data_IF_702532742770
#
_entry.id   IF_702532742770
#
_cell.length_a   1.000
_cell.length_b   1.000
_cell.length_c   1.000
_cell.angle_alpha   90.00
_cell.angle_beta   90.00
_cell.angle_gamma   90.00
#
_symmetry.space_group_name_H-M   'P 1'
#
loop_
_entity.id
_entity.type
_entity.pdbx_description
1 polymer ?
#
# COMPACT_ATOMS: atom_id res chain seq x y z
N UNK A 1 83.34 3.47 35.47
CA UNK A 1 82.59 2.67 36.16
C UNK A 1 81.37 1.96 35.29
N UNK A 2 81.31 0.91 34.75
CA UNK A 2 80.20 0.11 33.96
C UNK A 2 79.54 0.73 32.75
N UNK A 3 80.04 0.27 31.45
CA UNK A 3 79.98 -0.69 30.67
C UNK A 3 78.60 -0.83 30.60
N UNK A 4 77.82 -0.70 28.95
CA UNK A 4 76.74 -1.52 28.48
C UNK A 4 76.85 -1.38 26.99
N UNK A 5 77.66 -2.85 26.34
CA UNK A 5 77.63 -3.03 25.21
C UNK A 5 76.56 -2.73 24.12
N UNK A 6 76.49 -2.45 22.85
CA UNK A 6 75.66 -2.46 22.29
C UNK A 6 75.75 -3.95 21.53
N UNK A 7 74.33 -4.25 21.17
CA UNK A 7 74.08 -5.80 20.51
C UNK A 7 73.72 -5.33 19.17
N UNK A 8 74.52 -5.45 18.24
CA UNK A 8 73.80 -5.27 16.87
C UNK A 8 72.67 -6.37 16.62
N UNK A 9 71.27 -6.18 16.55
CA UNK A 9 70.27 -7.07 15.85
C UNK A 9 69.41 -6.73 14.20
N UNK A 10 70.28 -7.36 13.46
CA UNK A 10 70.33 -7.60 12.43
C UNK A 10 69.13 -8.13 11.77
N UNK A 11 67.89 -7.08 11.02
CA UNK A 11 66.63 -7.74 10.88
C UNK A 11 66.85 -8.24 9.83
N UNK A 12 66.52 -9.57 9.56
CA UNK A 12 66.50 -10.16 8.54
C UNK A 12 64.59 -9.74 7.74
N UNK A 13 64.74 -9.26 6.65
CA UNK A 13 63.49 -8.72 5.33
C UNK A 13 62.96 -10.12 5.59
N UNK A 14 61.95 -10.08 5.97
CA UNK A 14 60.72 -11.46 5.53
C UNK A 14 60.12 -10.76 4.47
N UNK A 15 60.33 -10.70 2.77
CA UNK A 15 59.23 -10.72 2.57
C UNK A 15 57.75 -11.29 2.02
N UNK A 16 56.82 -10.48 3.20
CA UNK A 16 55.21 -10.97 3.19
C UNK A 16 55.01 -10.60 1.11
N UNK A 17 54.76 -11.86 0.89
CA UNK A 17 53.48 -12.36 -0.58
C UNK A 17 52.45 -12.24 -0.32
N UNK A 18 51.75 -10.34 -0.59
CA UNK A 18 50.06 -9.99 -0.15
C UNK A 18 49.50 -11.04 -1.81
N UNK A 19 49.27 -12.08 -1.17
CA UNK A 19 48.45 -12.81 -2.37
C UNK A 19 46.57 -12.19 -2.19
N UNK A 20 46.76 -11.43 -3.15
CA UNK A 20 45.89 -10.33 -3.58
C UNK A 20 44.58 -11.68 -4.21
N UNK A 21 43.66 -12.02 -3.40
CA UNK A 21 42.58 -12.93 -3.83
C UNK A 21 41.75 -11.84 -4.39
N UNK A 22 41.85 -11.80 -5.61
CA UNK A 22 40.53 -11.11 -6.56
C UNK A 22 39.36 -12.24 -6.08
N UNK A 23 38.41 -11.83 -5.11
CA UNK A 23 36.86 -12.67 -4.82
C UNK A 23 36.50 -11.72 -6.73
N UNK A 24 36.54 -13.00 -7.52
CA UNK A 24 35.31 -12.62 -8.55
C UNK A 24 34.38 -12.72 -8.34
N UNK A 25 33.47 -11.95 -7.94
CA UNK A 25 31.98 -11.70 -8.02
C UNK A 25 31.16 -12.25 -9.03
N UNK A 26 30.89 -13.50 -9.14
CA UNK A 26 30.80 -14.78 -10.18
C UNK A 26 28.92 -13.66 -9.94
N UNK A 27 28.73 -13.06 -11.60
CA UNK A 27 27.88 -12.55 -11.78
C UNK A 27 26.36 -13.39 -11.31
N UNK A 28 25.75 -13.23 -9.86
CA UNK A 28 24.27 -13.98 -10.14
C UNK A 28 23.47 -13.80 -10.96
N UNK A 29 23.28 -15.17 -11.99
CA UNK A 29 22.62 -15.30 -13.37
C UNK A 29 21.44 -15.09 -13.07
N UNK A 30 20.79 -13.77 -13.40
CA UNK A 30 19.57 -13.31 -13.13
C UNK A 30 18.22 -14.72 -13.23
N UNK A 31 17.86 -14.76 -12.28
CA UNK A 31 16.80 -16.09 -12.54
C UNK A 31 15.75 -15.92 -13.02
N UNK A 32 16.13 -16.51 -14.25
CA UNK A 32 14.30 -16.17 -14.72
C UNK A 32 13.61 -17.45 -14.31
N UNK A 33 12.24 -16.83 -14.47
CA UNK A 33 11.30 -17.88 -14.03
C UNK A 33 10.43 -17.84 -15.00
N UNK A 34 9.66 -18.74 -15.57
CA UNK A 34 8.69 -19.07 -16.72
C UNK A 34 7.67 -19.67 -15.62
N UNK A 35 6.21 -18.98 -15.57
CA UNK A 35 4.76 -19.78 -14.95
C UNK A 35 4.13 -20.17 -16.01
N UNK A 36 4.20 -21.45 -16.66
CA UNK A 36 2.92 -22.16 -17.54
C UNK A 36 2.28 -22.78 -17.28
N UNK A 37 0.88 -22.58 -18.90
CA UNK A 37 0.02 -23.43 -18.60
C UNK A 37 -1.08 -22.87 -17.91
N UNK A 38 -1.44 -22.16 -17.11
CA UNK A 38 -1.91 -21.36 -16.04
C UNK A 38 -3.53 -20.78 -16.31
N UNK A 39 -4.49 -20.57 -15.84
CA UNK A 39 -4.99 -19.36 -16.22
C UNK A 39 -4.49 -17.91 -15.97
N UNK A 40 -3.99 -16.91 -17.06
CA UNK A 40 -3.31 -15.39 -16.83
C UNK A 40 -4.49 -14.37 -16.48
N UNK A 41 -4.21 -13.77 -15.46
CA UNK A 41 -5.02 -12.41 -15.53
C UNK A 41 -4.02 -11.39 -15.25
N UNK A 42 -4.16 -10.64 -16.12
CA UNK A 42 -3.09 -9.51 -15.91
C UNK A 42 -3.43 -7.91 -15.38
N UNK A 43 -4.59 -8.06 -14.50
CA UNK A 43 -4.70 -7.03 -12.94
C UNK A 43 -5.01 -5.77 -13.98
N UNK A 44 -5.64 -5.50 -15.42
CA UNK A 44 -5.55 -4.13 -15.98
C UNK A 44 -6.71 -4.29 -16.63
N UNK A 45 -7.86 -4.26 -16.09
CA UNK A 45 -9.19 -4.71 -16.25
C UNK A 45 -9.79 -5.86 -17.46
N UNK A 46 -8.53 -6.50 -18.18
CA UNK A 46 -8.80 -7.46 -18.99
C UNK A 46 -9.39 -8.75 -18.76
N UNK A 47 -10.15 -9.38 -19.52
CA UNK A 47 -10.80 -11.09 -19.31
C UNK A 47 -9.41 -11.70 -18.77
N UNK A 48 -9.41 -13.05 -17.93
CA UNK A 48 -8.55 -13.64 -17.63
C UNK A 48 -8.06 -14.66 -19.09
N UNK A 49 -6.59 -15.07 -19.57
CA UNK A 49 -6.15 -15.65 -20.47
C UNK A 49 -5.87 -17.23 -20.12
N UNK A 50 -6.78 -17.76 -21.03
CA UNK A 50 -6.51 -19.42 -20.80
C UNK A 50 -5.06 -19.75 -21.21
N UNK A 51 -3.96 -20.91 -20.78
CA UNK A 51 -3.44 -21.73 -21.09
C UNK A 51 -1.99 -20.45 -20.97
N UNK A 52 -1.82 -19.48 -20.49
CA UNK A 52 -1.05 -18.56 -20.59
C UNK A 52 0.55 -18.41 -19.80
N UNK A 53 1.14 -17.60 -20.25
CA UNK A 53 2.68 -17.88 -19.60
C UNK A 53 2.86 -16.60 -19.02
N UNK A 54 4.16 -16.41 -17.64
CA UNK A 54 4.46 -15.48 -17.31
C UNK A 54 5.68 -15.41 -17.07
N UNK A 55 6.02 -14.61 -17.69
CA UNK A 55 8.13 -14.91 -17.85
C UNK A 55 8.54 -13.41 -16.87
N UNK A 56 9.37 -14.28 -15.64
CA UNK A 56 10.21 -13.16 -14.98
C UNK A 56 11.47 -13.29 -15.07
N UNK A 57 11.96 -12.07 -14.83
CA UNK A 57 13.28 -11.96 -14.64
C UNK A 57 13.96 -10.53 -14.13
N UNK A 58 15.41 -10.23 -13.56
CA UNK A 58 15.45 -9.52 -12.79
C UNK A 58 15.06 -8.29 -12.39
N UNK A 59 13.76 -9.58 -11.46
CA UNK A 59 12.84 -8.82 -10.47
C UNK A 59 11.55 -8.29 -11.13
N UNK A 60 11.25 -8.13 -12.69
CA UNK A 60 10.17 -7.57 -13.69
C UNK A 60 9.93 -8.87 -14.25
N UNK A 61 8.31 -8.26 -14.85
CA UNK A 61 7.72 -9.00 -15.79
C UNK A 61 8.67 -8.70 -16.85
N UNK A 62 8.76 -9.77 -17.59
CA UNK A 62 9.52 -9.79 -18.85
C UNK A 62 8.26 -9.66 -20.17
N UNK A 63 7.49 -11.08 -19.81
CA UNK A 63 5.90 -10.98 -20.63
C UNK A 63 4.79 -11.34 -19.59
N UNK A 64 3.98 -11.52 -20.87
CA UNK A 64 2.39 -11.89 -19.77
C UNK A 64 1.16 -12.69 -20.59
N UNK A 65 0.79 -13.72 -20.89
CA UNK A 65 0.10 -13.80 -22.18
C UNK A 65 0.30 -15.00 -22.62
N UNK A 66 -0.69 -15.38 -24.18
CA UNK A 66 -1.18 -16.50 -24.54
C UNK A 66 0.35 -16.64 -25.48
N UNK A 67 0.81 -18.16 -25.71
CA UNK A 67 1.76 -17.80 -27.13
C UNK A 67 3.38 -17.36 -26.48
N UNK A 68 3.40 -17.39 -25.40
CA UNK A 68 4.57 -16.31 -24.68
C UNK A 68 5.53 -17.75 -24.71
N UNK A 69 7.02 -17.45 -25.52
CA UNK A 69 8.37 -18.58 -25.42
C UNK A 69 8.36 -18.69 -23.86
N UNK A 70 8.62 -19.83 -23.43
CA UNK A 70 9.83 -20.08 -22.15
C UNK A 70 11.43 -19.95 -22.54
N UNK A 71 12.22 -18.90 -22.16
CA UNK A 71 13.42 -18.67 -22.58
C UNK A 71 14.14 -20.35 -21.98
N UNK A 72 15.38 -19.99 -22.47
CA UNK A 72 16.17 -21.67 -22.59
C UNK A 72 17.11 -20.71 -21.44
N UNK A 73 17.27 -21.91 -20.46
CA UNK A 73 17.65 -21.67 -19.00
C UNK A 73 16.73 -21.34 -18.15
N UNK A 74 15.10 -20.84 -18.30
CA UNK A 74 14.72 -20.74 -17.11
C UNK A 74 14.09 -21.73 -16.42
N UNK A 75 13.55 -21.05 -14.70
CA UNK A 75 13.10 -22.00 -13.83
C UNK A 75 11.42 -22.16 -14.26
N UNK A 76 10.96 -23.44 -14.54
CA UNK A 76 9.52 -23.39 -15.55
C UNK A 76 9.01 -23.59 -13.86
N UNK A 77 7.90 -23.30 -13.59
CA UNK A 77 6.81 -23.20 -12.79
C UNK A 77 5.50 -24.18 -13.48
N UNK A 78 4.96 -24.97 -13.37
CA UNK A 78 3.71 -25.88 -13.69
C UNK A 78 2.72 -25.12 -13.46
N UNK A 79 1.72 -24.71 -13.54
CA UNK A 79 0.09 -23.86 -13.39
C UNK A 79 -0.81 -24.44 -14.05
N UNK A 80 -0.81 -25.06 -14.30
CA UNK A 80 -1.86 -26.47 -15.17
C UNK A 80 -3.01 -26.46 -14.38
N UNK A 81 -4.37 -26.01 -14.40
CA UNK A 81 -5.24 -25.84 -14.04
C UNK A 81 -5.19 -24.84 -12.42
N UNK A 82 -4.53 -23.78 -12.70
CA UNK A 82 -4.18 -22.82 -11.74
C UNK A 82 -4.43 -21.17 -12.44
N UNK A 83 -4.31 -20.46 -11.28
CA UNK A 83 -4.73 -19.04 -11.83
C UNK A 83 -3.12 -18.24 -11.25
N UNK A 84 -2.57 -17.69 -12.39
CA UNK A 84 -1.45 -16.53 -12.20
C UNK A 84 -2.04 -15.33 -12.50
N UNK A 85 -1.97 -14.58 -11.16
CA UNK A 85 -2.64 -13.05 -11.20
C UNK A 85 -1.32 -12.29 -11.20
N UNK A 86 -1.50 -10.83 -10.39
CA UNK A 86 -0.51 -9.78 -9.88
C UNK A 86 -0.54 -9.69 -8.56
N UNK A 87 -0.27 -9.79 -7.82
CA UNK A 87 -0.15 -9.31 -6.22
C UNK A 87 -1.02 -8.33 -6.00
N UNK A 88 -2.01 -8.73 -5.21
CA UNK A 88 -2.76 -7.03 -5.18
C UNK A 88 -2.12 -6.25 -4.23
N UNK A 89 -2.63 -4.92 -4.48
CA UNK A 89 -2.27 -3.72 -3.80
C UNK A 89 -3.47 -2.85 -2.88
N UNK A 90 -3.39 -2.88 -1.94
CA UNK A 90 -3.93 -2.49 -0.94
C UNK A 90 -4.28 -0.68 -0.98
N UNK A 91 -5.30 -0.08 -1.54
CA UNK A 91 -5.37 1.25 -1.85
C UNK A 91 -5.32 1.56 -0.48
N UNK A 92 -5.49 1.41 0.24
CA UNK A 92 -5.59 2.23 1.67
C UNK A 92 -5.49 1.58 2.74
N UNK A 93 -4.53 1.84 4.01
CA UNK A 93 -4.28 0.47 4.79
C UNK A 93 -3.57 1.13 5.91
N UNK A 94 -3.45 0.36 7.05
CA UNK A 94 -2.40 0.92 8.08
C UNK A 94 -1.33 -0.30 9.02
N UNK A 95 -1.48 -1.02 7.33
CA UNK A 95 0.10 -2.34 7.53
C UNK A 95 1.33 -1.62 7.75
N UNK A 96 1.70 -2.48 9.05
CA UNK A 96 3.05 -2.20 9.59
C UNK A 96 3.09 -1.83 10.45
N UNK A 97 2.11 -0.56 11.11
CA UNK A 97 2.07 0.85 11.81
C UNK A 97 1.41 -0.04 13.24
N UNK A 98 0.52 -1.33 12.99
CA UNK A 98 -0.46 -2.24 14.24
C UNK A 98 0.10 -3.21 14.27
N UNK A 99 0.78 -3.97 15.57
CA UNK A 99 0.74 -4.80 15.68
C UNK A 99 -0.42 -5.46 17.06
N UNK A 100 -0.87 -5.09 17.77
CA UNK A 100 -2.00 -5.45 18.55
C UNK A 100 -2.43 -3.71 18.67
N UNK A 101 -4.26 -3.91 18.02
CA UNK A 101 -5.01 -2.54 18.44
C UNK A 101 -5.25 -2.01 19.45
N UNK A 102 -5.47 -3.01 20.60
CA UNK A 102 -6.05 -2.77 21.55
C UNK A 102 -5.06 -2.27 22.70
N UNK A 103 -3.66 -2.21 22.41
CA UNK A 103 -2.58 -2.16 23.09
C UNK A 103 -1.78 -0.32 22.70
N UNK A 104 -1.64 1.01 23.49
CA UNK A 104 -1.10 1.93 22.36
C UNK A 104 0.12 2.28 21.99
N UNK A 105 0.81 1.21 23.05
CA UNK A 105 2.51 1.19 22.72
C UNK A 105 2.69 0.27 21.65
N UNK A 106 1.78 -0.51 20.51
CA UNK A 106 1.95 -1.37 19.38
C UNK A 106 0.94 -0.67 18.33
N UNK A 107 0.70 0.72 18.50
CA UNK A 107 -0.03 1.22 17.28
C UNK A 107 0.23 2.55 17.19
N UNK A 108 1.12 2.60 16.31
CA UNK A 108 1.64 4.04 15.45
C UNK A 108 1.15 4.32 14.42
N UNK A 109 -0.39 3.78 14.58
CA UNK A 109 -1.14 4.56 13.59
C UNK A 109 -1.60 6.54 13.44
N UNK A 110 -0.97 7.16 14.99
CA UNK A 110 -1.56 8.31 14.99
C UNK A 110 -0.46 9.08 16.16
N UNK A 111 -0.11 9.89 15.92
CA UNK A 111 0.58 10.65 17.00
C UNK A 111 -0.53 10.85 18.43
N UNK A 112 0.13 11.25 19.24
CA UNK A 112 -0.98 11.53 20.54
C UNK A 112 -1.17 13.03 20.17
N UNK A 113 -2.51 13.86 20.82
CA UNK A 113 -3.10 14.95 20.92
C UNK A 113 -1.98 15.68 20.97
N UNK A 114 -1.24 15.78 21.73
CA UNK A 114 0.07 16.24 22.39
C UNK A 114 1.47 16.62 21.63
N UNK A 115 1.03 15.82 20.52
CA UNK A 115 2.42 16.17 19.20
C UNK A 115 2.19 17.60 18.55
N UNK A 116 3.14 18.46 18.56
CA UNK A 116 3.09 19.59 17.84
C UNK A 116 3.41 19.43 16.32
N UNK A 117 3.54 18.71 15.62
CA UNK A 117 3.75 18.26 14.65
C UNK A 117 1.69 17.04 14.00
N UNK A 118 1.67 17.43 12.73
CA UNK A 118 0.96 17.34 12.04
C UNK A 118 1.01 16.70 10.54
N UNK A 119 1.19 17.60 9.57
CA UNK A 119 1.73 17.13 8.00
C UNK A 119 3.11 16.86 8.20
N UNK A 120 3.64 16.96 8.98
CA UNK A 120 5.02 16.92 9.20
C UNK A 120 5.49 15.31 9.66
N UNK A 121 4.32 14.70 10.08
CA UNK A 121 4.21 13.24 10.35
C UNK A 121 5.02 12.50 9.61
N UNK A 122 5.71 11.10 9.59
CA UNK A 122 6.17 10.44 8.74
C UNK A 122 5.66 8.68 9.22
N UNK A 123 5.09 7.72 8.50
CA UNK A 123 5.02 6.54 8.91
C UNK A 123 5.80 5.74 8.55
N UNK A 124 7.30 6.34 7.81
CA UNK A 124 8.34 5.24 7.43
C UNK A 124 9.15 4.85 8.77
N UNK A 125 9.20 5.59 10.03
CA UNK A 125 9.99 5.54 11.33
C UNK A 125 8.91 4.27 11.96
N UNK A 126 7.95 4.57 12.06
CA UNK A 126 6.85 3.35 12.83
C UNK A 126 6.61 2.09 11.93
N UNK A 127 6.76 1.90 10.89
CA UNK A 127 7.02 0.67 10.02
C UNK A 127 7.67 -0.24 10.62
N UNK A 128 7.11 -1.34 11.26
CA UNK A 128 7.51 -2.97 11.49
C UNK A 128 7.37 -3.78 10.41
N UNK A 129 8.46 -4.37 9.86
CA UNK A 129 8.29 -5.54 8.73
C UNK A 129 8.01 -6.51 9.59
N UNK A 130 8.38 -7.11 11.01
CA UNK A 130 7.53 -8.00 11.57
C UNK A 130 6.55 -8.15 12.33
N UNK A 131 5.47 -7.41 11.92
CA UNK A 131 4.39 -7.18 12.74
C UNK A 131 3.52 -8.38 11.94
N UNK A 132 2.94 -9.35 13.08
CA UNK A 132 2.24 -10.53 12.35
C UNK A 132 1.09 -10.56 11.08
N UNK A 133 1.00 -8.91 10.98
CA UNK A 133 -0.46 -8.69 9.71
C UNK A 133 0.49 -8.30 8.20
N UNK A 134 1.94 -8.15 8.17
CA UNK A 134 2.57 -8.27 6.92
C UNK A 134 2.36 -10.03 6.40
N UNK A 135 2.62 -10.73 7.13
CA UNK A 135 2.92 -12.19 7.00
C UNK A 135 1.42 -12.83 6.62
N UNK A 136 1.09 -12.41 7.17
CA UNK A 136 -1.28 -12.96 7.01
C UNK A 136 -1.52 -11.96 5.52
N UNK A 137 -0.88 -10.98 5.53
CA UNK A 137 -1.75 -10.16 4.18
C UNK A 137 -0.79 -10.67 3.25
N UNK A 138 0.11 -10.84 3.06
CA UNK A 138 0.80 -11.74 1.56
C UNK A 138 0.80 -13.04 1.91
N UNK A 139 0.35 -14.24 2.53
CA UNK A 139 -0.35 -15.49 2.57
C UNK A 139 -1.65 -14.96 1.57
N UNK A 140 -2.40 -14.03 1.83
CA UNK A 140 -3.70 -13.34 1.12
C UNK A 140 -3.25 -12.82 -0.32
N UNK A 141 -2.24 -12.89 -0.34
CA UNK A 141 -1.38 -12.37 -2.18
C UNK A 141 -1.49 -11.14 -2.27
N UNK A 142 -1.86 -10.49 -1.28
CA UNK A 142 -1.19 -8.67 -1.13
C UNK A 142 0.12 -8.90 -0.94
N UNK A 143 0.58 -7.91 -1.90
CA UNK A 143 2.01 -8.19 -2.34
C UNK A 143 2.85 -6.27 -2.03
N UNK A 144 1.61 -5.47 -2.43
CA UNK A 144 2.11 -4.08 -2.08
C UNK A 144 0.76 -3.58 -0.88
N UNK A 145 1.36 -2.37 -0.44
CA UNK A 145 0.41 -1.51 0.57
C UNK A 145 0.55 -0.33 0.53
N UNK A 146 -0.54 0.81 0.40
CA UNK A 146 -0.64 2.09 0.78
C UNK A 146 -0.73 2.50 2.64
N UNK A 147 0.32 2.76 3.15
CA UNK A 147 0.00 2.97 4.48
C UNK A 147 -0.01 4.16 4.87
N UNK A 148 -1.24 4.83 5.88
CA UNK A 148 -1.65 6.31 5.91
C UNK A 148 -1.92 6.59 7.32
N UNK A 149 -1.05 7.42 7.59
CA UNK A 149 -1.15 7.73 9.25
C UNK A 149 -2.43 8.36 9.36
N UNK A 150 -3.24 8.76 11.06
CA UNK A 150 -4.39 9.05 11.45
C UNK A 150 -4.07 10.14 11.77
N UNK A 151 -5.34 10.78 12.48
CA UNK A 151 -5.29 12.30 12.53
C UNK A 151 -4.88 12.52 14.51
N UNK A 152 -4.72 13.06 14.25
CA UNK A 152 -4.45 13.97 15.83
C UNK A 152 -4.64 14.97 16.27
N UNK A 153 -6.16 15.49 16.18
CA UNK A 153 -6.80 16.91 16.76
C UNK A 153 -6.43 17.62 15.47
N UNK A 154 -6.21 17.55 14.83
CA UNK A 154 -5.44 18.40 13.03
C UNK A 154 -6.34 17.37 11.55
N UNK A 155 -6.82 18.12 10.95
CA UNK A 155 -7.44 17.81 9.72
C UNK A 155 -5.97 16.95 8.83
N UNK A 156 -4.64 17.73 8.92
CA UNK A 156 -3.47 16.86 7.91
C UNK A 156 -3.17 15.62 9.55
N UNK A 157 -2.85 14.47 8.72
CA UNK A 157 -2.49 13.55 9.25
C UNK A 157 -1.09 13.03 9.13
N UNK A 158 -0.86 13.53 7.81
CA UNK A 158 1.11 13.26 7.72
C UNK A 158 1.06 12.76 6.36
N UNK A 159 2.08 12.28 6.03
CA UNK A 159 2.73 11.69 4.92
C UNK A 159 3.00 9.97 5.06
N UNK A 160 1.82 9.38 4.24
CA UNK A 160 1.83 7.80 4.26
C UNK A 160 2.95 7.23 2.82
N UNK A 161 3.19 5.77 3.28
CA UNK A 161 4.38 5.38 2.07
C UNK A 161 3.56 4.39 1.26
N UNK A 162 4.16 3.85 0.39
CA UNK A 162 4.16 2.61 -0.33
C UNK A 162 5.15 1.44 0.12
N UNK A 163 4.49 0.75 0.65
CA UNK A 163 4.93 -0.97 0.81
C UNK A 163 5.03 -1.97 0.16
N UNK A 164 6.07 -2.93 0.35
CA UNK A 164 5.58 -4.04 0.11
C UNK A 164 5.53 -5.22 1.12
N UNK A 165 4.64 -6.27 0.94
CA UNK A 165 4.68 -7.22 2.26
C UNK A 165 5.81 -8.53 1.89
N UNK A 166 7.13 -8.05 1.64
CA UNK A 166 8.36 -9.23 1.59
C UNK A 166 8.45 -9.44 2.92
N UNK A 167 9.85 -10.69 2.58
CA UNK A 167 9.61 -11.12 4.06
C UNK A 167 11.35 -10.57 4.56
N UNK A 168 11.50 -9.38 4.06
CA UNK A 168 12.94 -8.61 4.45
C UNK A 168 12.87 -7.35 5.33
N UNK A 169 13.77 -6.46 5.83
CA UNK A 169 13.95 -6.01 6.86
C UNK A 169 13.53 -4.22 6.35
N UNK A 170 13.54 -4.22 4.97
CA UNK A 170 13.47 -2.54 4.44
C UNK A 170 11.89 -2.97 3.41
N UNK A 171 10.51 -2.93 4.17
CA UNK A 171 9.59 -3.04 3.49
C UNK A 171 9.18 -1.70 2.09
N UNK A 172 9.97 -0.59 2.41
CA UNK A 172 9.25 0.92 1.87
C UNK A 172 10.03 0.93 0.70
N UNK A 173 8.93 0.61 -0.37
CA UNK A 173 9.01 0.91 -1.56
C UNK A 173 9.28 2.39 -2.16
N UNK A 174 8.44 3.53 -1.63
CA UNK A 174 8.21 4.61 -2.08
C UNK A 174 7.70 5.38 -0.32
N UNK A 175 9.23 5.92 0.28
CA UNK A 175 8.34 7.20 1.17
C UNK A 175 7.87 7.95 1.06
N UNK A 176 6.86 8.79 1.68
CA UNK A 176 6.36 9.88 1.59
C UNK A 176 5.43 10.18 0.40
N UNK A 177 4.93 9.12 -0.16
CA UNK A 177 4.26 8.72 -1.74
C UNK A 177 3.03 9.48 -1.48
N UNK A 178 2.17 10.13 -0.23
CA UNK A 178 1.55 11.10 -0.49
C UNK A 178 1.55 12.13 0.91
N UNK A 179 0.46 12.68 1.00
CA UNK A 179 -0.25 13.36 2.06
C UNK A 179 -1.22 13.26 2.09
N UNK A 180 -2.14 12.68 3.85
CA UNK A 180 -2.93 12.18 4.07
C UNK A 180 -4.35 13.52 5.30
N UNK A 181 -5.61 13.90 4.59
CA UNK A 181 -6.12 14.56 5.34
C UNK A 181 -7.56 14.12 5.14
N UNK A 182 -7.89 14.39 6.90
CA UNK A 182 -9.07 14.37 6.77
C UNK A 182 -10.10 15.63 6.94
N UNK A 183 -11.41 15.42 5.87
CA UNK A 183 -12.44 16.64 5.51
C UNK A 183 -13.65 15.30 6.47
N UNK A 184 -14.97 16.24 5.67
CA UNK A 184 -15.88 15.72 6.52
C UNK A 184 -16.31 15.42 8.09
N UNK A 185 -17.21 14.89 8.37
CA UNK A 185 -17.32 14.48 9.87
C UNK A 185 -16.61 14.44 10.75
N UNK A 186 -15.57 13.80 10.16
CA UNK A 186 -13.93 12.98 10.39
C UNK A 186 -12.88 14.92 11.15
N UNK A 187 -13.19 15.01 9.74
CA UNK A 187 -12.06 16.72 9.74
C UNK A 187 -12.81 18.01 10.40
N UNK A 188 -14.26 17.68 10.72
CA UNK A 188 -14.87 18.76 11.42
C UNK A 188 -14.44 18.80 12.69
N UNK A 189 -14.65 17.50 13.28
CA UNK A 189 -14.15 16.84 14.54
C UNK A 189 -12.30 17.52 15.43
N UNK A 190 -11.93 17.24 14.14
CA UNK A 190 -10.74 17.43 14.02
C UNK A 190 -10.06 18.90 14.18
N UNK A 191 -11.25 19.67 13.47
CA UNK A 191 -10.92 21.10 13.57
C UNK A 191 -11.31 22.00 14.48
N UNK A 192 -11.88 21.02 15.18
CA UNK A 192 -12.91 21.67 16.68
C UNK A 192 -14.38 22.04 16.41
N UNK A 193 -14.66 21.01 15.66
CA UNK A 193 -16.27 21.10 15.82
C UNK A 193 -17.51 21.12 14.35
N UNK A 194 -16.89 22.03 13.49
CA UNK A 194 -17.76 22.14 11.82
C UNK A 194 -16.71 21.75 10.94
N UNK A 195 -17.35 21.33 10.39
CA UNK A 195 -16.85 21.59 8.42
C UNK A 195 -16.32 22.54 8.17
N UNK A 196 -16.79 24.38 8.25
CA UNK A 196 -16.37 25.31 7.97
C UNK A 196 -14.83 25.55 8.42
N UNK A 197 -14.68 24.95 9.98
CA UNK A 197 -13.71 25.25 10.36
C UNK A 197 -12.77 24.82 9.57
N UNK A 198 -12.86 23.08 9.26
CA UNK A 198 -11.82 22.12 8.26
C UNK A 198 -11.59 23.03 7.38
N UNK A 199 -12.60 23.52 6.73
CA UNK A 199 -12.38 23.92 5.15
C UNK A 199 -11.39 24.85 5.50
N UNK A 200 -11.49 25.96 6.61
CA UNK A 200 -10.85 27.44 6.56
C UNK A 200 -9.47 27.02 6.78
N UNK A 201 -9.11 25.76 8.03
CA UNK A 201 -7.88 24.98 8.19
C UNK A 201 -7.17 24.66 7.18
N UNK A 202 -7.97 23.77 6.16
CA UNK A 202 -7.17 23.48 5.05
C UNK A 202 -6.67 24.40 4.07
N UNK A 203 -7.15 25.78 3.65
CA UNK A 203 -6.86 26.40 3.16
C UNK A 203 -5.82 27.30 3.70
N UNK A 204 -5.83 27.69 4.62
CA UNK A 204 -4.71 28.23 5.27
C UNK A 204 -3.72 27.56 5.66
N UNK A 205 -4.08 26.44 5.61
CA UNK A 205 -2.47 25.08 5.68
C UNK A 205 -1.61 25.50 4.37
N UNK A 206 -2.26 25.12 3.50
CA UNK A 206 -1.77 24.92 1.59
C UNK A 206 -0.98 26.58 1.57
N UNK A 207 -1.90 27.65 2.23
CA UNK A 207 -1.58 29.23 2.00
C UNK A 207 0.15 29.30 2.60
N UNK A 208 0.10 28.87 3.64
CA UNK A 208 1.00 28.54 4.99
C UNK A 208 2.71 27.96 3.98
N UNK A 209 1.83 26.74 3.72
CA UNK A 209 2.77 26.04 2.66
C UNK A 209 3.76 26.84 1.44
N UNK A 210 2.56 27.31 1.25
CA UNK A 210 2.89 28.42 -0.03
C UNK A 210 3.78 29.40 0.46
N UNK A 211 3.74 29.58 1.46
CA UNK A 211 4.28 31.16 1.75
C UNK A 211 5.71 30.32 2.37
N UNK A 212 5.84 29.47 2.77
CA UNK A 212 6.71 28.78 2.85
C UNK A 212 7.59 28.43 1.65
N UNK A 213 6.83 27.93 0.75
CA UNK A 213 8.20 27.10 -0.52
C UNK A 213 9.17 28.49 -1.27
N UNK A 214 7.94 29.78 -0.85
CA UNK A 214 8.57 31.09 -1.63
C UNK A 214 9.50 31.77 -0.58
N UNK A 215 9.04 31.45 0.32
CA UNK A 215 10.27 32.19 1.52
C UNK A 215 10.88 31.21 2.79
N UNK A 216 11.57 30.16 2.33
CA UNK A 216 11.97 29.34 3.70
C UNK A 216 12.47 30.18 5.15
N UNK A 217 13.41 31.19 4.97
CA UNK A 217 14.37 31.41 5.73
C UNK A 217 13.30 32.92 6.48
N UNK A 218 12.37 33.32 5.95
CA UNK A 218 11.45 34.26 6.45
C UNK A 218 10.06 33.76 6.71
N UNK A 219 9.91 32.84 7.31
CA UNK A 219 9.30 31.86 7.11
C UNK A 219 8.90 31.89 9.44
N UNK A 220 7.71 32.16 9.60
CA UNK A 220 7.85 32.53 11.53
C UNK A 220 6.79 31.26 11.36
N UNK A 221 7.00 30.29 11.82
CA UNK A 221 6.45 29.13 11.96
C UNK A 221 6.17 28.94 13.61
N UNK A 222 6.69 29.88 14.15
CA UNK A 222 7.15 29.66 15.69
C UNK A 222 6.56 30.70 16.40
N UNK A 223 5.35 31.70 15.64
CA UNK A 223 4.42 32.74 16.23
C UNK A 223 3.75 31.94 16.61
N UNK A 224 2.40 32.13 17.50
CA UNK A 224 1.21 31.74 18.27
C UNK A 224 0.80 31.85 16.94
N UNK A 225 0.55 33.11 16.42
CA UNK A 225 -0.33 33.21 14.83
C UNK A 225 -0.27 32.33 13.41
N UNK A 226 0.60 31.26 14.08
CA UNK A 226 0.57 30.37 12.76
C UNK A 226 0.47 29.19 13.43
N UNK A 227 -0.76 29.29 12.17
CA UNK A 227 -1.44 27.49 12.05
C UNK A 227 -0.71 25.97 11.83
N UNK A 228 0.55 26.85 11.09
CA UNK A 228 1.50 25.49 11.04
C UNK A 228 3.11 25.76 11.22
N UNK A 229 3.68 24.56 12.04
CA UNK A 229 4.91 25.02 12.38
C UNK A 229 5.83 24.82 11.44
N UNK A 230 7.16 25.20 11.10
CA UNK A 230 8.13 25.04 9.76
C UNK A 230 8.30 23.44 9.36
N UNK A 231 8.43 22.50 10.47
CA UNK A 231 8.63 21.29 9.98
C UNK A 231 7.21 21.23 8.45
N UNK A 232 5.39 21.24 9.49
CA UNK A 232 4.20 21.14 9.04
C UNK A 232 3.98 21.67 7.44
N UNK A 233 4.55 23.11 7.41
CA UNK A 233 4.83 24.02 6.75
C UNK A 233 5.35 23.47 5.15
N UNK A 234 6.94 22.86 5.51
CA UNK A 234 7.54 22.06 4.72
C UNK A 234 7.27 21.16 4.20
N UNK A 235 6.30 19.96 4.90
CA UNK A 235 6.12 18.66 4.10
C UNK A 235 4.81 18.92 3.57
N UNK A 236 4.52 20.13 3.35
CA UNK A 236 3.00 20.57 2.51
C UNK A 236 3.57 21.05 1.18
N UNK A 237 5.21 21.51 1.59
CA UNK A 237 5.69 22.17 0.30
C UNK A 237 5.52 21.22 -1.17
N UNK A 238 5.57 19.94 -0.83
CA UNK A 238 5.73 18.75 -2.34
C UNK A 238 4.37 18.85 -2.77
N UNK A 239 3.24 18.86 -2.23
CA UNK A 239 1.54 18.80 -2.10
C UNK A 239 1.34 20.13 -2.50
N UNK A 240 1.80 21.20 -2.24
CA UNK A 240 1.15 22.77 -3.03
C UNK A 240 1.80 23.25 -4.76
N UNK A 241 2.91 21.89 -5.06
CA UNK A 241 3.96 22.10 -5.80
C UNK A 241 3.41 21.16 -7.12
N UNK A 242 2.75 20.10 -6.80
CA UNK A 242 1.63 19.01 -7.64
C UNK A 242 2.77 17.93 -7.65
N UNK A 243 3.46 17.59 -6.87
CA UNK A 243 4.82 17.02 -6.70
C UNK A 243 4.21 15.69 -6.28
N UNK A 244 3.76 15.74 -5.08
CA UNK A 244 3.26 14.44 -4.36
C UNK A 244 1.97 14.49 -4.34
N UNK A 245 0.44 13.29 -4.25
CA UNK A 245 -0.70 13.26 -4.56
C UNK A 245 -1.10 13.53 -3.23
N UNK A 246 -2.07 14.33 -2.55
CA UNK A 246 -2.85 14.52 -1.28
C UNK A 246 -4.22 13.40 -1.44
N UNK A 247 -4.61 12.85 -1.01
CA UNK A 247 -5.30 11.63 -0.09
C UNK A 247 -6.34 12.73 0.65
N UNK A 248 -7.64 12.72 0.09
CA UNK A 248 -8.61 13.38 0.92
C UNK A 248 -9.68 12.43 1.46
N UNK A 249 -9.93 11.95 2.57
CA UNK A 249 -11.21 11.16 3.25
C UNK A 249 -12.40 12.47 3.15
N UNK A 250 -13.21 11.92 2.65
CA UNK A 250 -14.61 12.19 2.92
C UNK A 250 -15.82 11.24 2.56
N UNK A 251 -16.71 10.94 2.91
CA UNK A 251 -18.16 10.18 2.50
C UNK A 251 -19.25 10.79 1.78
N UNK A 252 -19.58 11.89 1.85
CA UNK A 252 -20.75 12.04 1.23
C UNK A 252 -20.45 13.02 0.05
N UNK A 253 -21.85 13.10 -0.47
CA UNK A 253 -21.50 13.81 -1.50
C UNK A 253 -21.75 15.21 -2.03
N UNK A 254 -21.91 15.78 -0.66
CA UNK A 254 -21.89 17.28 -0.53
C UNK A 254 -20.34 17.83 -0.19
N UNK A 255 -19.71 17.03 0.69
CA UNK A 255 -18.07 17.35 0.98
C UNK A 255 -17.37 17.00 -0.10
N UNK A 256 -17.80 15.74 -1.08
CA UNK A 256 -16.94 15.59 -2.55
C UNK A 256 -16.95 16.79 -3.37
N UNK A 257 -18.44 17.36 -3.27
CA UNK A 257 -18.27 18.79 -4.19
C UNK A 257 -17.69 19.75 -3.69
N UNK A 258 -17.28 20.24 -2.44
CA UNK A 258 -16.55 20.90 -2.06
C UNK A 258 -15.34 20.63 -1.92
N UNK A 259 -14.37 19.22 -1.66
CA UNK A 259 -13.36 19.04 -2.19
C UNK A 259 -12.70 19.63 -3.83
N UNK A 260 -14.08 19.16 -4.56
CA UNK A 260 -14.00 19.33 -5.93
C UNK A 260 -13.46 20.51 -6.46
N UNK A 261 -14.64 21.26 -5.45
CA UNK A 261 -14.31 23.17 -5.28
C UNK A 261 -12.51 23.34 -5.45
N UNK A 262 -12.20 23.19 -4.20
CA UNK A 262 -10.96 23.17 -3.48
C UNK A 262 -9.96 22.99 -4.63
N UNK A 263 -9.93 21.79 -5.40
CA UNK A 263 -9.27 21.92 -7.02
C UNK A 263 -9.19 23.46 -7.70
N UNK A 264 -10.09 23.36 -8.11
CA UNK A 264 -10.44 25.04 -8.89
C UNK A 264 -9.79 26.05 -7.89
N UNK A 265 -9.36 26.12 -6.76
CA UNK A 265 -8.62 27.23 -6.00
C UNK A 265 -7.14 26.58 -6.03
N UNK A 266 -6.48 25.77 -5.91
CA UNK A 266 -5.47 25.31 -5.74
C UNK A 266 -5.37 23.68 -7.21
N UNK A 267 -4.91 24.82 -8.36
CA UNK A 267 -5.72 23.82 -9.51
C UNK A 267 -3.89 22.51 -9.65
N UNK A 268 -2.89 22.39 -9.04
CA UNK A 268 -1.65 21.86 -9.16
C UNK A 268 -1.86 21.01 -8.79
N UNK A 269 -2.80 20.59 -7.31
CA UNK A 269 -3.36 19.38 -5.97
C UNK A 269 -3.26 18.14 -7.03
N UNK A 270 -2.65 17.22 -6.82
CA UNK A 270 -3.14 15.83 -7.40
C UNK A 270 -4.18 15.41 -6.43
N UNK A 271 -5.33 15.54 -6.55
CA UNK A 271 -6.12 14.91 -5.66
C UNK A 271 -6.15 13.59 -5.68
N UNK A 272 -6.63 12.45 -4.52
CA UNK A 272 -6.98 11.39 -4.88
C UNK A 272 -8.42 10.93 -3.78
N UNK A 273 -9.51 10.99 -3.66
CA UNK A 273 -10.61 10.76 -2.71
C UNK A 273 -10.30 9.26 -2.45
N UNK A 274 -10.68 9.32 -0.37
CA UNK A 274 -10.69 8.54 -0.09
C UNK A 274 -11.78 8.40 0.40
N UNK A 275 -12.81 6.86 0.99
CA UNK A 275 -13.93 6.89 1.03
C UNK A 275 -15.33 6.98 0.39
N UNK A 276 -15.59 8.37 0.02
CA UNK A 276 -16.86 8.38 -0.79
C UNK A 276 -18.00 7.52 -1.00
N UNK A 277 -18.51 7.54 0.26
CA UNK A 277 -19.59 6.01 0.35
C UNK A 277 -20.68 6.49 -0.46
N UNK A 278 -20.84 7.72 -0.38
CA UNK A 278 -22.05 8.38 -1.46
C UNK A 278 -21.41 8.78 -2.78
N UNK A 279 -20.15 8.46 -2.78
CA UNK A 279 -19.41 9.21 -4.44
C UNK A 279 -20.65 8.74 -5.92
N UNK A 280 -21.12 7.91 -5.84
CA UNK A 280 -22.43 7.28 -6.88
C UNK A 280 -23.04 8.67 -7.38
N UNK A 281 -23.73 9.41 -6.03
CA UNK A 281 -24.67 10.54 -5.86
C UNK A 281 -24.11 11.56 -6.68
N UNK A 282 -22.63 11.68 -6.84
CA UNK A 282 -21.78 12.47 -7.81
C UNK A 282 -20.99 12.36 -8.68
N UNK A 283 -20.95 10.73 -8.81
CA UNK A 283 -20.06 9.83 -9.94
C UNK A 283 -19.94 11.29 -11.37
N UNK A 284 -20.45 11.26 -12.05
CA UNK A 284 -20.30 12.27 -13.03
C UNK A 284 -19.50 13.67 -12.91
N UNK A 285 -19.38 14.18 -11.98
CA UNK A 285 -18.74 15.46 -11.18
C UNK A 285 -17.75 15.03 -10.91
N UNK A 286 -17.36 14.02 -10.63
CA UNK A 286 -16.16 12.89 -10.10
C UNK A 286 -15.06 12.98 -11.03
N UNK A 287 -15.74 12.07 -12.38
CA UNK A 287 -15.12 11.46 -13.57
C UNK A 287 -15.17 13.00 -14.06
N UNK A 288 -15.78 14.21 -14.06
CA UNK A 288 -15.47 15.02 -15.11
C UNK A 288 -14.36 16.13 -14.66
N UNK A 289 -14.12 15.89 -13.04
CA UNK A 289 -13.03 16.83 -12.55
C UNK A 289 -11.64 15.74 -13.15
N UNK A 290 -11.81 14.35 -13.42
CA UNK A 290 -10.56 13.42 -13.43
C UNK A 290 -9.90 12.67 -12.01
N UNK A 291 -10.62 12.91 -10.97
CA UNK A 291 -9.87 12.97 -9.68
C UNK A 291 -10.15 11.32 -9.50
N UNK A 292 -9.37 10.48 -8.60
CA UNK A 292 -9.32 8.94 -8.72
C UNK A 292 -10.16 8.65 -7.31
N UNK A 293 -10.59 7.39 -7.19
CA UNK A 293 -11.12 7.33 -5.82
C UNK A 293 -10.69 6.55 -5.40
N UNK A 294 -10.44 5.85 -4.04
CA UNK A 294 -9.90 4.59 -3.29
C UNK A 294 -11.64 4.64 -2.37
N UNK A 295 -12.17 3.56 -2.91
CA UNK A 295 -13.47 3.40 -1.96
C UNK A 295 -13.49 2.26 -0.97
N UNK A 296 -14.33 2.37 0.32
CA UNK A 296 -14.42 0.96 0.50
C UNK A 296 -15.68 0.12 -0.73
N UNK A 297 -15.37 -1.08 -0.28
CA UNK A 297 -16.49 -2.05 -0.82
C UNK A 297 -17.83 -2.57 0.17
N UNK A 298 -18.01 -2.41 1.05
CA UNK A 298 -18.64 -3.05 1.96
C UNK A 298 -19.73 -2.29 2.51
N UNK A 299 -19.53 -0.71 2.41
CA UNK A 299 -20.77 -0.09 3.00
C UNK A 299 -21.74 0.30 2.26
N UNK A 300 -22.74 -0.33 2.90
CA UNK A 300 -24.43 -0.67 2.51
C UNK A 300 -24.84 -0.02 3.08
N UNK A 301 -24.77 0.27 4.69
CA UNK A 301 -25.84 1.04 5.39
C UNK A 301 -25.22 2.27 5.99
N UNK A 302 -25.77 3.04 6.29
CA UNK A 302 -25.08 4.22 6.72
C UNK A 302 -24.48 4.33 8.31
N UNK A 303 -23.33 3.93 8.63
CA UNK A 303 -22.48 4.25 9.69
C UNK A 303 -23.05 5.72 10.25
N UNK A 304 -22.81 6.60 9.45
CA UNK A 304 -22.32 7.96 9.95
C UNK A 304 -24.25 8.63 9.01
N UNK A 305 -23.79 10.01 9.49
CA UNK A 305 -24.77 11.01 8.95
C UNK A 305 -24.54 11.60 7.16
N UNK A 306 -23.04 11.47 7.07
CA UNK A 306 -22.31 11.16 5.91
C UNK A 306 -22.06 10.16 5.03
N UNK A 307 -22.88 9.25 5.11
CA UNK A 307 -23.23 8.28 4.55
C UNK A 307 -24.49 7.72 4.10
N UNK A 308 -25.66 8.32 4.56
CA UNK A 308 -26.71 8.00 4.08
C UNK A 308 -27.56 7.31 3.05
N UNK A 309 -26.77 7.92 1.78
CA UNK A 309 -26.72 7.07 0.64
C UNK A 309 -26.07 6.34 -0.06
N UNK A 310 -25.32 5.33 1.43
CA UNK A 310 -24.35 4.48 1.36
C UNK A 310 -25.04 2.82 0.47
N UNK A 311 -24.65 2.54 -0.65
CA UNK A 311 -25.10 1.47 -1.20
C UNK A 311 -23.81 0.31 -1.59
N UNK A 312 -23.68 -0.55 -1.73
CA UNK A 312 -22.48 -1.97 -2.26
C UNK A 312 -22.72 -1.46 -3.58
N UNK A 313 -23.23 -0.98 -4.53
CA UNK A 313 -23.58 -0.43 -5.91
C UNK A 313 -22.59 0.22 -5.66
N UNK A 314 -22.01 1.16 -5.03
CA UNK A 314 -21.20 2.27 -5.10
C UNK A 314 -20.15 2.32 -6.26
N UNK A 315 -19.58 1.57 -5.84
CA UNK A 315 -18.47 1.37 -6.56
C UNK A 315 -18.34 1.13 -8.38
N UNK A 316 -19.64 -0.06 -8.50
CA UNK A 316 -20.20 0.12 -9.73
C UNK A 316 -20.84 0.99 -10.34
N UNK A 317 -21.47 1.93 -9.73
CA UNK A 317 -22.20 2.59 -10.49
C UNK A 317 -20.83 4.03 -10.81
N UNK A 318 -20.23 4.30 -9.88
CA UNK A 318 -19.11 5.38 -10.26
C UNK A 318 -18.13 5.19 -11.32
N UNK A 319 -17.81 3.82 -11.53
CA UNK A 319 -17.24 3.22 -12.29
C UNK A 319 -17.59 3.04 -13.98
N UNK A 320 -19.26 3.18 -13.89
CA UNK A 320 -20.49 3.14 -14.97
C UNK A 320 -20.65 4.16 -15.16
N UNK A 321 -20.56 5.45 -14.36
CA UNK A 321 -20.15 6.82 -14.79
C UNK A 321 -18.91 7.39 -15.27
N UNK A 322 -17.51 6.34 -15.37
CA UNK A 322 -16.28 6.86 -15.77
C UNK A 322 -15.45 6.86 -14.78
N UNK A 323 -15.85 6.63 -13.74
CA UNK A 323 -14.89 7.74 -12.46
C UNK A 323 -13.06 6.06 -12.62
N UNK A 324 -12.61 6.61 -12.09
CA UNK A 324 -11.24 5.81 -11.87
C UNK A 324 -11.38 5.68 -10.35
N UNK A 325 -11.94 4.12 -10.32
CA UNK A 325 -12.28 4.07 -8.89
C UNK A 325 -11.50 2.66 -8.41
N UNK A 326 -10.86 2.48 -7.18
CA UNK A 326 -10.34 1.19 -6.89
C UNK A 326 -10.32 1.08 -5.41
N UNK A 327 -10.41 0.22 -4.91
CA UNK A 327 -10.42 -0.80 -3.57
C UNK A 327 -9.39 -0.46 -2.17
N UNK A 328 -9.90 0.37 -1.24
CA UNK A 328 -9.69 0.44 -0.12
C UNK A 328 -9.64 -0.33 1.46
N UNK A 329 -8.63 -0.42 1.80
CA UNK A 329 -9.23 -1.19 3.47
C UNK A 329 -8.99 0.17 4.21
N UNK A 330 -10.07 0.81 4.43
CA UNK A 330 -10.83 1.99 5.27
C UNK A 330 -11.04 2.26 6.00
N UNK A 331 -11.64 1.78 6.60
CA UNK A 331 -12.26 1.58 7.97
C UNK A 331 -11.08 0.58 8.83
N UNK A 332 -11.00 0.73 10.51
CA UNK A 332 -10.32 0.58 10.69
C UNK A 332 -9.78 -1.05 11.50
N UNK A 333 -11.20 -1.92 11.62
CA UNK A 333 -10.33 -2.91 11.52
C UNK A 333 -10.26 -3.58 10.05
N UNK A 334 -10.88 -3.16 9.27
CA UNK A 334 -10.05 -3.67 7.75
C UNK A 334 -8.83 -3.31 7.31
N UNK A 335 -8.31 -1.91 7.84
CA UNK A 335 -7.40 -1.30 7.40
C UNK A 335 -5.90 -2.26 8.04
N UNK A 336 -5.93 -3.58 8.88
CA UNK A 336 -5.01 -4.64 9.07
C UNK A 336 -5.53 -5.65 8.23
N UNK A 337 -6.82 -5.89 8.07
CA UNK A 337 -6.85 -6.96 7.14
C UNK A 337 -7.07 -7.60 5.81
N UNK A 338 -5.95 -6.99 5.13
CA UNK A 338 -6.04 -7.04 3.64
C UNK A 338 -6.16 -7.73 2.94
N UNK A 339 -6.14 -9.21 3.90
CA UNK A 339 -6.42 -10.41 3.32
C UNK A 339 -7.73 -10.51 2.66
N UNK A 340 -8.46 -9.77 3.22
CA UNK A 340 -10.27 -9.75 2.98
C UNK A 340 -10.25 -8.96 1.52
N UNK A 341 -9.43 -8.51 0.56
CA UNK A 341 -9.05 -7.33 -0.47
C UNK A 341 -9.92 -8.44 -1.72
N UNK A 342 -9.64 -9.54 -1.99
CA UNK A 342 -10.59 -10.70 -2.90
C UNK A 342 -11.57 -11.08 -2.93
N UNK A 343 -12.34 -10.75 -1.41
CA UNK A 343 -13.10 -11.44 -1.30
C UNK A 343 -14.26 -10.36 -1.71
N UNK A 344 -13.76 -9.07 -1.34
CA UNK A 344 -14.44 -7.93 -1.30
C UNK A 344 -14.71 -7.39 -2.72
N UNK A 345 -13.76 -8.20 -3.63
CA UNK A 345 -13.25 -7.69 -5.19
C UNK A 345 -14.47 -9.06 -5.59
N UNK A 346 -14.96 -9.96 -5.47
CA UNK A 346 -15.60 -11.10 -5.59
C UNK A 346 -17.07 -10.77 -5.64
N UNK A 347 -17.33 -10.03 -4.18
CA UNK A 347 -18.30 -9.59 -3.96
C UNK A 347 -18.93 -8.50 -4.96
N UNK A 348 -17.92 -7.73 -5.43
CA UNK A 348 -18.71 -6.58 -6.40
C UNK A 348 -19.08 -7.22 -7.94
N UNK A 349 -18.08 -8.31 -8.08
CA UNK A 349 -18.49 -9.30 -9.33
C UNK A 349 -19.52 -9.92 -8.95
N UNK A 350 -20.41 -10.27 -7.80
CA UNK A 350 -21.44 -11.21 -7.72
C UNK A 350 -22.56 -9.91 -7.37
N UNK A 351 -22.52 -8.84 -7.49
CA UNK A 351 -23.69 -8.15 -7.19
C UNK A 351 -24.18 -7.44 -8.75
N UNK A 352 -23.59 -8.00 -9.83
CA UNK A 352 -23.85 -8.36 -11.39
C UNK A 352 -25.02 -8.89 -11.32
N UNK A 353 -25.15 -9.79 -10.81
CA UNK A 353 -26.27 -10.98 -10.31
C UNK A 353 -27.46 -11.01 -9.22
N UNK A 354 -27.37 -9.50 -8.72
CA UNK A 354 -28.20 -9.05 -7.81
C UNK A 354 -29.75 -8.27 -8.50
N UNK A 355 -30.63 -8.20 -8.77
CA UNK A 355 -31.07 -7.12 -9.72
C UNK A 355 -31.35 -5.87 -8.96
N UNK A 356 -31.41 -4.99 -9.55
CA UNK A 356 -31.26 -3.16 -9.22
C UNK A 356 -29.71 -2.90 -8.83
N UNK A 357 -29.12 -4.11 -8.35
CA UNK A 357 -27.53 -3.55 -8.19
C UNK A 357 -26.91 -3.48 -9.28
N UNK A 358 -25.75 -2.54 -9.20
CA UNK A 358 -24.40 -2.79 -10.10
C UNK A 358 -23.16 -2.87 -9.66
N UNK A 359 -22.44 -3.83 -10.01
CA UNK A 359 -21.67 -4.48 -9.79
C UNK A 359 -20.13 -4.12 -10.85
N UNK A 360 -18.55 -5.10 -10.80
CA UNK A 360 -18.16 -4.64 -11.87
C UNK A 360 -18.15 -6.15 -12.59
N UNK A 361 -17.25 -6.50 -13.62
CA UNK A 361 -16.99 -7.43 -14.72
C UNK A 361 -15.63 -8.20 -13.49
N UNK A 362 -15.27 -9.06 -13.96
CA UNK A 362 -14.40 -9.67 -13.38
C UNK A 362 -12.62 -9.23 -13.08
N UNK A 363 -12.76 -8.77 -14.25
CA UNK A 363 -11.48 -8.25 -14.59
C UNK A 363 -11.34 -6.69 -14.31
N UNK A 364 -12.32 -6.00 -14.09
CA UNK A 364 -12.44 -4.95 -13.08
C UNK A 364 -12.67 -4.82 -11.92
N UNK A 365 -13.21 -6.02 -11.05
CA UNK A 365 -12.68 -5.92 -9.62
C UNK A 365 -11.25 -6.35 -9.49
N UNK A 366 -10.91 -7.16 -10.51
CA UNK A 366 -9.32 -7.31 -10.00
C UNK A 366 -8.71 -6.27 -9.99
N UNK A 367 -8.83 -5.52 -11.15
CA UNK A 367 -7.76 -4.05 -11.37
C UNK A 367 -8.11 -3.42 -10.28
N UNK A 368 -9.53 -3.40 -9.55
CA UNK A 368 -9.59 -2.44 -8.37
C UNK A 368 -9.09 -2.87 -7.31
N UNK A 369 -8.65 -3.97 -6.76
CA UNK A 369 -7.26 -4.38 -5.77
C UNK A 369 -5.85 -4.56 -6.71
N UNK A 370 -5.26 -4.14 -7.56
CA UNK A 370 -4.04 -4.36 -8.35
C UNK A 370 -3.82 -3.32 -8.75
N UNK A 371 -4.25 -2.81 -10.27
CA UNK A 371 -3.70 -1.45 -10.89
C UNK A 371 -4.24 -0.50 -10.70
N UNK A 372 -5.35 -0.16 -10.13
CA UNK A 372 -6.28 0.66 -9.81
C UNK A 372 -5.50 1.51 -8.61
N UNK A 373 -5.25 1.03 -7.68
CA UNK A 373 -4.29 1.75 -6.14
C UNK A 373 -3.15 2.39 -7.09
N UNK A 374 -2.60 1.64 -7.76
CA UNK A 374 -1.41 1.97 -8.32
C UNK A 374 -1.43 3.16 -9.32
N UNK A 375 -2.72 3.36 -9.97
CA UNK A 375 -3.01 4.24 -10.87
C UNK A 375 -3.42 5.16 -10.10
N UNK A 376 -3.91 5.48 -9.03
CA UNK A 376 -4.66 6.59 -7.98
C UNK A 376 -3.03 7.15 -7.75
N UNK A 377 -2.36 6.69 -7.19
CA UNK A 377 -1.02 7.37 -7.21
C UNK A 377 -0.12 7.77 -8.34
N UNK A 378 -0.31 7.60 -9.57
CA UNK A 378 0.63 7.51 -10.73
C UNK A 378 1.75 6.26 -10.41
N UNK A 379 1.98 5.26 -9.90
CA UNK A 379 2.43 4.20 -9.93
C UNK A 379 2.25 2.51 -11.03
N UNK A 380 0.92 3.34 -11.31
CA UNK A 380 0.65 1.88 -12.73
C UNK A 380 2.18 1.57 -13.84
N UNK A 381 3.04 2.35 -13.63
CA UNK A 381 4.36 2.11 -14.42
C UNK A 381 4.94 1.19 -13.94
N UNK A 382 4.85 0.93 -12.47
CA UNK A 382 5.60 0.08 -11.51
C UNK A 382 5.08 -0.87 -11.33
N UNK A 383 3.77 -1.22 -10.44
CA UNK A 383 3.05 -2.11 -9.62
C UNK A 383 2.01 -2.05 -10.44
N UNK A 384 0.95 -3.78 -9.80
CA UNK A 384 0.01 -3.61 -9.97
C UNK A 384 -1.01 -4.40 -11.38
N UNK A 385 0.60 -4.81 -11.95
CA UNK A 385 -0.73 -5.50 -13.15
C UNK A 385 0.82 -6.06 -13.68
N UNK A 386 0.48 -7.13 -14.48
CA UNK A 386 1.44 -8.34 -15.09
C UNK A 386 2.29 -7.95 -16.73
N UNK A 387 1.90 -6.71 -16.81
CA UNK A 387 2.39 -6.44 -18.40
C UNK A 387 3.50 -5.90 -17.85
N UNK A 388 4.55 -6.47 -19.11
CA UNK A 388 6.28 -6.05 -19.20
C UNK A 388 6.86 -5.03 -18.72
N UNK A 389 7.67 -4.82 -18.21
CA UNK A 389 8.22 -4.13 -17.22
C UNK A 389 7.79 -3.48 -16.04
N UNK A 390 6.78 -3.87 -15.50
CA UNK A 390 6.36 -3.74 -14.41
C UNK A 390 7.18 -4.51 -13.43
N UNK A 391 7.26 -4.21 -12.07
CA UNK A 391 8.06 -5.23 -10.94
C UNK A 391 6.74 -6.82 -10.48
N UNK A 392 7.66 -7.37 -10.67
CA UNK A 392 7.18 -8.91 -10.61
C UNK A 392 6.47 -9.48 -9.63
N UNK A 393 5.91 -8.94 -8.95
CA UNK A 393 4.81 -9.06 -8.01
C UNK A 393 3.67 -10.28 -8.74
N UNK A 394 4.14 -11.35 -8.42
CA UNK A 394 3.15 -12.52 -9.27
C UNK A 394 2.89 -13.37 -8.03
N UNK A 395 1.22 -14.04 -8.39
CA UNK A 395 0.71 -15.10 -7.13
C UNK A 395 0.15 -15.94 -7.95
N UNK A 396 1.00 -16.97 -7.45
CA UNK A 396 0.24 -18.68 -7.90
C UNK A 396 -1.13 -19.17 -7.51
N UNK A 397 -2.37 -19.17 -7.52
CA UNK A 397 -3.55 -19.49 -6.86
C UNK A 397 -3.81 -20.60 -7.75
N UNK A 398 -4.16 -22.04 -6.20
CA UNK A 398 -4.74 -23.13 -6.41
C UNK A 398 -6.27 -23.39 -7.34
N UNK A 399 -6.69 -21.62 -7.47
CA UNK A 399 -8.04 -21.91 -8.46
C UNK A 399 -8.24 -20.14 -8.37
N UNK A 400 -9.15 -19.47 -9.10
CA UNK A 400 -9.87 -18.50 -9.55
C UNK A 400 -9.60 -17.11 -7.84
N UNK A 401 -8.70 -16.16 -7.94
CA UNK A 401 -7.99 -15.25 -6.90
C UNK A 401 -9.26 -14.38 -6.43
N UNK A 402 -10.32 -14.45 -6.57
CA UNK A 402 -11.83 -13.59 -5.78
C UNK A 402 -12.72 -14.52 -5.18
N UNK A 403 -12.27 -16.15 -5.76
CA UNK A 403 -12.90 -17.09 -4.64
C UNK A 403 -12.32 -17.62 -3.27
N UNK A 404 -13.37 -17.77 -2.44
CA UNK A 404 -12.90 -17.79 -1.13
C UNK A 404 -11.89 -18.98 -0.89
N UNK A 405 -12.46 -20.27 -1.56
CA UNK A 405 -11.95 -21.42 -1.76
C UNK A 405 -10.30 -21.18 -2.65
N UNK A 406 -9.99 -20.57 -2.87
CA UNK A 406 -8.82 -20.28 -3.40
C UNK A 406 -8.00 -20.07 -2.41
N UNK A 407 -6.49 -20.32 -2.76
CA UNK A 407 -5.45 -20.08 -1.95
C UNK A 407 -4.31 -19.46 -2.90
N UNK A 408 -3.50 -18.53 -1.98
CA UNK A 408 -1.81 -18.55 -2.65
C UNK A 408 -0.91 -19.44 -2.44
N UNK A 409 -0.57 -20.26 -3.50
CA UNK A 409 0.44 -21.16 -3.65
C UNK A 409 2.23 -20.36 -3.37
N UNK A 410 2.31 -19.92 -4.28
CA UNK A 410 3.40 -19.15 -3.94
C UNK A 410 3.50 -17.67 -4.52
N UNK A 411 4.31 -16.95 -3.73
CA UNK A 411 4.18 -15.71 -3.85
C UNK A 411 5.28 -15.45 -4.38
N UNK A 412 5.74 -13.94 -5.39
CA UNK A 412 6.45 -13.38 -5.55
C UNK A 412 6.41 -11.97 -5.71
N UNK A 413 7.60 -11.00 -4.80
CA UNK A 413 7.42 -9.60 -4.52
C UNK A 413 9.00 -9.33 -5.58
N UNK A 414 9.01 -8.85 -6.38
CA UNK A 414 10.05 -8.09 -7.19
C UNK A 414 11.03 -9.22 -7.47
N UNK A 415 10.35 -10.34 -8.24
CA UNK A 415 10.47 -12.02 -9.06
C UNK A 415 11.66 -12.58 -7.74
N UNK A 416 11.28 -12.45 -6.41
CA UNK A 416 12.02 -12.75 -5.49
C UNK A 416 10.73 -13.77 -4.73
N UNK A 417 10.83 -15.26 -4.63
CA UNK A 417 9.86 -15.71 -4.25
C UNK A 417 9.57 -15.67 -2.67
N UNK A 418 8.40 -15.19 -1.58
CA UNK A 418 8.50 -14.91 -0.83
C UNK A 418 7.73 -16.55 0.26
N UNK A 419 8.22 -16.34 1.74
CA UNK A 419 7.80 -17.13 2.56
C UNK A 419 6.37 -17.47 2.75
N UNK A 420 5.47 -18.45 2.54
CA UNK A 420 4.44 -18.43 3.60
C UNK A 420 3.66 -18.87 4.67
N UNK A 421 4.87 -18.64 5.24
CA UNK A 421 4.83 -19.48 7.00
C UNK A 421 4.47 -18.35 7.89
N UNK A 422 3.17 -18.22 8.55
CA UNK A 422 2.84 -17.06 9.51
C UNK A 422 3.31 -17.64 10.78
N UNK A 423 3.01 -16.86 11.78
CA UNK A 423 3.17 -17.42 13.93
C UNK A 423 1.87 -18.40 13.42
N UNK A 424 0.32 -17.95 12.74
CA UNK A 424 -0.80 -18.80 12.53
C UNK A 424 -0.77 -20.30 11.94
N UNK A 425 0.45 -20.64 11.15
CA UNK A 425 0.46 -21.85 10.35
C UNK A 425 1.35 -22.60 11.34
N UNK A 426 2.51 -21.20 12.07
CA UNK A 426 3.53 -22.34 12.61
C UNK A 426 2.93 -23.22 13.80
N UNK A 427 1.66 -22.07 14.49
CA UNK A 427 1.01 -23.04 16.07
C UNK A 427 0.36 -23.88 15.52
N UNK A 428 -0.70 -23.87 14.42
CA UNK A 428 -1.08 -25.02 13.62
C UNK A 428 -0.15 -25.93 13.74
N UNK A 429 0.44 -26.00 13.10
CA UNK A 429 1.45 -27.37 12.54
C UNK A 429 2.22 -27.85 14.17
N UNK A 430 2.52 -27.25 15.10
CA UNK A 430 2.68 -26.63 16.47
C UNK A 430 1.85 -27.98 16.90
N UNK A 431 0.71 -27.67 17.01
CA UNK A 431 -0.65 -28.55 17.74
C UNK A 431 -1.21 -29.66 16.97
N UNK A 432 -1.31 -29.41 15.64
CA UNK A 432 -1.76 -30.53 14.62
C UNK A 432 -1.39 -32.07 15.24
N UNK A 433 -0.37 -32.14 15.59
CA UNK A 433 0.39 -33.35 15.67
C UNK A 433 1.03 -33.37 17.32
N UNK A 434 0.13 -32.79 18.47
CA UNK A 434 1.14 -32.46 19.93
C UNK A 434 1.66 -34.13 20.50
N UNK A 435 2.64 -33.62 20.81
CA UNK A 435 3.98 -34.69 21.29
C UNK A 435 3.63 -34.26 22.54
N UNK A 436 4.27 -35.20 23.01
CA UNK A 436 4.51 -35.21 24.76
C UNK A 436 5.98 -34.44 24.70
N UNK A 437 5.74 -33.03 25.37
CA UNK A 437 6.73 -32.19 26.16
C UNK A 437 6.55 -30.99 25.13
N UNK A 438 5.63 -30.67 24.21
CA UNK A 438 5.52 -29.75 23.25
C UNK A 438 4.58 -29.29 23.64
N UNK A 439 3.64 -29.07 24.54
CA UNK A 439 2.47 -28.46 25.26
C UNK A 439 3.11 -27.98 26.53
N UNK A 440 2.48 -26.54 26.52
CA UNK A 440 2.64 -25.69 27.86
C UNK A 440 2.92 -26.50 29.00
N UNK A 441 3.57 -25.49 30.43
CA UNK A 441 3.37 -26.59 31.26
C UNK A 441 2.35 -26.86 32.20
N UNK A 442 1.39 -25.85 31.85
CA UNK A 442 -0.13 -25.48 32.71
C UNK A 442 -0.75 -26.67 31.84
N UNK A 443 -0.44 -27.83 30.83
CA UNK A 443 -0.98 -28.60 30.25
C UNK A 443 -0.90 -30.31 30.61
N UNK A 444 0.89 -30.05 31.01
CA UNK A 444 1.41 -30.93 32.03
C UNK A 444 0.67 -31.51 33.10
N UNK A 445 -0.19 -32.51 33.35
CA UNK A 445 -0.71 -33.17 34.39
C UNK A 445 -0.66 -34.32 34.64
#
# INVERSE_FOLDING_TARGET
>A
MSGFKSTDLRWSRLSLGALLALLIATPTLAQTVAITGGTVALGDGSAPIQNGTVVIRDGRVVAAGQGIAVPAGAQTVDASGKWVAPGFVAGFSRLGLVEVDAVDPANDTQAGARSPYSAAIDVEPGLNPGVTAIAVSRLGGVTRALVAPGTNSRIFAGQGAVIDAGADPNPVMVARAFQFVELGENGASEAGGSRPAAYAEFRASLEAAQRYARNPAGYDGDSRDSLLNRADAAALVPVVQGRVPLLVHVESGHDIRQVLKLRREFSVLKLVLVGAAEGWTVAREIAAAGVPVIASALTDLPNSFESLAATQSNIGRMKAAGVRVSMGMIDDEDARQLRYSPQYAGNLVALTRVPGATGLSWGEALAAITSGPADALGLAGEIGSLRAGRRADVVLWSGDPLELSSQAERVWIDGVEQPLTTRQTRLRDRYARPTEGELPKAYDR
#
